data_IF_376486997418
#
_entry.id   IF_376486997418
#
_cell.length_a   1.000
_cell.length_b   1.000
_cell.length_c   1.000
_cell.angle_alpha   90.00
_cell.angle_beta   90.00
_cell.angle_gamma   90.00
#
_symmetry.space_group_name_H-M   'P 1'
#
loop_
_entity.id
_entity.type
_entity.pdbx_description
1 polymer ?
#
# COMPACT_ATOMS: atom_id res chain seq x y z
N UNK A 1 7.57 -9.77 10.23
CA UNK A 1 7.56 -8.60 9.00
C UNK A 1 6.91 -7.71 8.66
N UNK A 2 7.15 -6.59 9.20
CA UNK A 2 5.87 -5.18 8.56
C UNK A 2 5.91 -5.01 7.04
N UNK A 3 4.80 -5.03 6.76
CA UNK A 3 3.99 -5.17 5.13
C UNK A 3 4.75 -3.91 4.50
N UNK A 4 5.31 -4.16 3.81
CA UNK A 4 6.31 -2.72 2.81
C UNK A 4 6.48 -1.80 3.45
N UNK A 5 6.97 -2.59 4.44
CA UNK A 5 7.61 -1.31 5.38
C UNK A 5 9.10 -0.90 4.83
N UNK A 6 9.53 -1.73 4.20
CA UNK A 6 11.20 -1.18 2.99
C UNK A 6 10.77 -0.45 2.62
N UNK A 7 9.63 -0.93 1.69
CA UNK A 7 9.64 0.56 0.39
C UNK A 7 9.09 1.41 0.98
N UNK A 8 8.37 1.59 2.03
CA UNK A 8 7.63 3.12 2.70
C UNK A 8 9.08 3.86 2.98
N UNK A 9 9.96 3.15 3.63
CA UNK A 9 11.31 3.60 4.41
C UNK A 9 12.57 3.97 3.35
N UNK A 10 12.18 3.45 2.03
CA UNK A 10 13.55 3.95 0.97
C UNK A 10 12.41 5.34 0.43
N UNK A 11 11.17 4.78 0.37
CA UNK A 11 10.36 6.18 -0.68
C UNK A 11 10.62 7.67 0.41
N UNK A 12 10.41 7.19 1.68
CA UNK A 12 10.26 8.26 2.74
C UNK A 12 11.84 9.20 2.39
N UNK A 13 12.62 8.23 2.61
CA UNK A 13 14.23 8.54 2.57
C UNK A 13 14.57 9.43 1.03
N UNK A 14 13.57 9.23 0.07
CA UNK A 14 14.23 10.03 -1.57
C UNK A 14 13.03 11.15 -1.50
N UNK A 15 12.24 10.93 -0.82
CA UNK A 15 11.05 12.38 -1.10
C UNK A 15 12.06 13.20 0.08
N UNK A 16 12.33 13.06 1.20
CA UNK A 16 12.59 13.80 2.07
C UNK A 16 13.86 14.14 2.54
N UNK A 17 15.13 13.19 2.31
CA UNK A 17 16.73 13.39 2.38
C UNK A 17 16.59 13.29 3.74
N UNK A 18 15.44 12.27 4.66
CA UNK A 18 15.74 11.97 6.24
C UNK A 18 15.52 10.59 6.09
N UNK A 19 16.31 9.70 7.27
CA UNK A 19 15.52 8.75 7.69
C UNK A 19 14.38 8.76 9.17
N UNK A 20 13.78 8.14 9.22
CA UNK A 20 12.35 8.27 9.76
C UNK A 20 12.84 8.48 11.01
N UNK A 21 12.45 9.46 11.65
CA UNK A 21 12.27 9.37 13.13
C UNK A 21 11.81 8.48 13.83
N UNK A 22 11.97 8.26 15.26
CA UNK A 22 11.95 7.20 16.06
C UNK A 22 10.29 7.03 16.51
N UNK A 23 9.31 8.11 15.89
CA UNK A 23 7.63 7.90 16.06
C UNK A 23 7.34 8.14 14.87
N UNK A 24 7.95 8.32 13.45
CA UNK A 24 7.56 7.55 12.09
C UNK A 24 7.53 6.60 11.86
N UNK A 25 8.86 5.63 12.17
CA UNK A 25 9.49 4.49 12.26
C UNK A 25 7.57 3.57 13.11
N UNK A 26 7.84 3.94 14.40
CA UNK A 26 6.71 3.51 15.56
C UNK A 26 5.58 3.45 15.04
N UNK A 27 5.29 4.68 13.69
CA UNK A 27 3.75 4.88 13.65
C UNK A 27 4.09 3.88 11.87
N UNK A 28 4.57 3.75 11.27
CA UNK A 28 4.70 2.50 10.22
C UNK A 28 4.39 1.50 10.59
N UNK A 29 5.50 1.09 11.53
CA UNK A 29 5.64 -0.51 12.11
C UNK A 29 4.36 -1.01 12.67
N UNK A 30 3.75 -0.54 13.59
CA UNK A 30 2.75 -0.49 14.59
C UNK A 30 1.49 -0.44 14.30
N UNK A 31 1.26 0.71 13.29
CA UNK A 31 -0.34 0.63 12.99
C UNK A 31 -0.48 0.73 11.55
N UNK A 32 0.36 1.18 10.68
CA UNK A 32 -0.16 1.41 9.41
C UNK A 32 0.68 -0.03 8.50
N UNK A 33 1.62 -0.17 8.82
CA UNK A 33 2.69 -1.48 7.79
C UNK A 33 1.86 -2.55 8.71
N UNK A 34 1.58 -2.62 9.23
CA UNK A 34 1.94 -3.84 10.99
C UNK A 34 1.87 -5.16 9.77
N UNK A 35 2.51 -6.77 10.54
CA UNK A 35 1.78 -7.78 9.86
C UNK A 35 0.59 -8.63 10.08
N UNK A 36 0.26 -7.15 11.11
CA UNK A 36 -1.76 -8.15 10.94
C UNK A 36 -2.46 -7.70 10.23
N UNK A 37 -3.10 -8.79 9.78
CA UNK A 37 -3.90 -9.18 8.57
C UNK A 37 -5.32 -7.72 8.36
N UNK A 38 -5.51 -6.62 9.79
CA UNK A 38 -6.01 -5.86 9.59
C UNK A 38 -5.73 -4.27 10.05
N UNK A 39 -4.31 -4.22 9.33
CA UNK A 39 -3.33 -3.01 9.27
C UNK A 39 -4.26 -2.35 7.92
N UNK A 40 -3.94 -1.02 7.82
CA UNK A 40 -4.33 0.02 7.05
C UNK A 40 -4.12 -0.34 5.75
N UNK A 41 -2.54 -1.04 5.64
CA UNK A 41 -1.76 -0.57 4.37
C UNK A 41 -1.86 -2.14 4.09
N UNK A 42 -2.17 -3.06 4.47
CA UNK A 42 -2.84 -4.52 4.11
C UNK A 42 -3.98 -4.44 3.59
N UNK A 43 -5.06 -3.96 4.62
CA UNK A 43 -6.43 -3.72 4.09
C UNK A 43 -6.78 -2.98 2.87
N UNK A 44 -5.89 -2.05 2.69
CA UNK A 44 -5.99 -1.33 1.49
C UNK A 44 -5.54 -2.18 0.37
N UNK A 45 -4.49 -2.45 0.26
CA UNK A 45 -3.81 -3.37 -0.66
C UNK A 45 -4.97 -4.24 -1.00
N UNK A 46 -5.68 -5.28 -0.14
CA UNK A 46 -6.26 -6.16 -0.50
C UNK A 46 -7.84 -5.79 -1.23
N UNK A 47 -8.06 -4.49 -0.84
CA UNK A 47 -9.25 -3.74 -1.58
C UNK A 47 -9.01 -3.43 -3.07
N UNK A 48 -7.67 -2.82 -3.10
CA UNK A 48 -7.04 -2.48 -4.25
C UNK A 48 -7.21 -3.74 -5.51
N UNK A 49 -6.68 -4.85 -4.40
CA UNK A 49 -6.40 -6.20 -5.90
C UNK A 49 -7.88 -6.71 -6.27
N UNK A 50 -9.14 -6.74 -5.06
CA UNK A 50 -10.07 -7.02 -5.23
C UNK A 50 -11.25 -6.20 -6.41
N UNK A 51 -10.61 -4.83 -6.66
CA UNK A 51 -11.20 -3.91 -7.48
C UNK A 51 -10.62 -4.29 -8.88
N UNK A 52 -8.93 -4.33 -8.78
CA UNK A 52 -8.07 -4.81 -9.81
C UNK A 52 -8.98 -6.60 -10.86
N UNK A 53 -8.98 -7.55 -9.44
CA UNK A 53 -10.17 -8.27 -10.21
C UNK A 53 -10.76 -8.55 -10.85
N UNK A 54 -11.95 -7.45 -10.60
CA UNK A 54 -13.12 -7.02 -10.93
C UNK A 54 -13.17 -6.41 -11.86
N UNK A 55 -11.95 -5.82 -12.56
CA UNK A 55 -11.87 -5.25 -14.00
C UNK A 55 -12.55 -3.80 -13.42
N UNK A 56 -12.00 -3.50 -12.48
CA UNK A 56 -11.85 -1.37 -12.37
C UNK A 56 -11.42 -0.36 -13.02
N UNK A 57 -11.56 0.32 -13.28
CA UNK A 57 -10.29 1.28 -14.44
C UNK A 57 -9.43 1.94 -13.42
N UNK A 58 -8.43 1.25 -13.73
CA UNK A 58 -6.97 1.69 -13.50
C UNK A 58 -6.91 3.20 -12.26
N UNK A 59 -7.52 4.70 -13.04
CA UNK A 59 -7.65 5.97 -12.02
C UNK A 59 -8.61 5.77 -11.02
N UNK A 60 -9.68 4.85 -11.01
CA UNK A 60 -10.55 4.66 -10.06
C UNK A 60 -10.27 4.08 -8.87
N UNK A 61 -9.32 2.98 -8.89
CA UNK A 61 -8.59 2.33 -8.37
C UNK A 61 -7.51 3.14 -7.19
N UNK A 62 -6.55 3.80 -8.44
CA UNK A 62 -5.69 4.60 -7.53
C UNK A 62 -6.33 5.99 -7.17
N UNK A 63 -7.22 6.28 -7.23
CA UNK A 63 -8.30 7.50 -6.85
C UNK A 63 -8.58 6.98 -4.95
N UNK A 64 -9.33 5.32 -5.25
CA UNK A 64 -9.71 5.05 -3.98
C UNK A 64 -8.49 4.74 -3.37
N UNK A 65 -7.37 4.04 -3.74
CA UNK A 65 -6.27 3.70 -2.50
C UNK A 65 -5.72 5.53 -2.06
N UNK A 66 -5.74 5.94 -2.47
CA UNK A 66 -5.39 7.50 -2.36
C UNK A 66 -6.25 8.18 -0.62
N UNK A 67 -7.40 8.02 -1.29
CA UNK A 67 -8.94 8.07 -0.75
C UNK A 67 -8.59 7.63 0.89
N UNK A 68 -8.51 6.23 0.72
CA UNK A 68 -8.50 5.43 1.89
C UNK A 68 -7.34 5.72 2.94
N UNK A 69 -5.90 5.32 1.88
CA UNK A 69 -4.72 6.12 2.63
C UNK A 69 -4.88 7.45 4.01
N UNK A 70 -5.60 8.01 2.92
CA UNK A 70 -5.70 9.24 3.63
C UNK A 70 -5.95 9.17 4.99
N UNK A 71 -8.01 8.60 4.67
CA UNK A 71 -8.65 8.39 5.77
C UNK A 71 -7.75 7.80 7.08
N UNK A 72 -7.21 6.39 6.56
CA UNK A 72 -6.52 5.67 7.67
C UNK A 72 -5.23 6.81 8.71
N UNK A 73 -4.54 7.71 7.39
CA UNK A 73 -3.79 8.37 8.36
C UNK A 73 -4.10 9.47 9.33
N UNK A 74 -5.33 9.85 8.94
CA UNK A 74 -6.43 10.80 9.92
C UNK A 74 -6.67 10.15 11.30
N UNK A 75 -7.49 8.81 10.92
CA UNK A 75 -8.29 8.00 11.74
C UNK A 75 -7.04 7.61 12.88
N UNK A 76 -5.77 7.52 12.24
CA UNK A 76 -4.82 6.74 13.32
C UNK A 76 -3.27 7.79 13.85
N UNK A 77 -4.08 9.30 13.61
CA UNK A 77 -3.45 10.17 14.01
C UNK A 77 -1.82 10.56 13.30
N UNK A 78 -1.64 9.82 12.48
CA UNK A 78 0.13 10.06 11.73
C UNK A 78 0.78 11.28 12.00
N UNK A 79 2.44 10.71 11.88
CA UNK A 79 2.68 12.09 12.15
C UNK A 79 2.60 12.96 10.94
N UNK A 80 2.92 14.67 10.99
CA UNK A 80 2.75 15.26 10.06
C UNK A 80 3.80 15.25 8.80
N UNK A 81 4.75 15.15 8.59
CA UNK A 81 5.37 14.49 7.72
C UNK A 81 4.98 13.44 7.19
N UNK A 82 4.83 12.15 7.20
CA UNK A 82 4.19 11.21 6.83
C UNK A 82 2.86 11.47 6.38
N UNK A 83 1.79 12.05 6.72
CA UNK A 83 0.58 13.27 6.24
C UNK A 83 0.64 13.80 5.34
N UNK A 84 1.88 14.26 4.56
CA UNK A 84 2.04 15.27 3.47
C UNK A 84 2.40 13.94 2.39
N UNK A 85 3.12 13.04 2.61
CA UNK A 85 3.22 11.78 1.53
C UNK A 85 2.24 10.96 1.60
N UNK A 86 1.33 11.25 1.37
CA UNK A 86 0.15 9.98 1.75
C UNK A 86 -0.46 9.67 0.30
N UNK A 87 -0.01 10.36 -0.36
CA UNK A 87 -0.20 10.07 -2.66
C UNK A 87 0.71 9.03 -2.40
N UNK A 88 2.55 8.85 -1.92
CA UNK A 88 3.36 8.10 -2.15
C UNK A 88 3.00 7.21 -1.41
N UNK A 89 2.37 6.59 -0.44
CA UNK A 89 2.30 5.74 0.36
C UNK A 89 1.29 5.42 -0.31
N UNK A 90 0.41 5.53 -0.75
CA UNK A 90 -0.91 5.28 -1.67
C UNK A 90 -0.35 4.49 -3.16
N UNK A 91 0.75 5.23 -3.28
CA UNK A 91 1.38 4.69 -4.96
C UNK A 91 1.67 3.24 -4.72
N UNK A 92 2.86 3.32 -3.87
CA UNK A 92 3.68 2.18 -3.37
C UNK A 92 2.02 0.84 -3.16
N UNK A 93 1.33 1.11 -2.15
CA UNK A 93 0.14 0.18 -2.22
C UNK A 93 -0.62 -0.36 -3.49
N UNK A 94 -0.60 0.57 -4.73
CA UNK A 94 -1.31 0.30 -5.66
C UNK A 94 -0.18 -0.49 -6.68
N UNK A 95 1.01 0.20 -6.85
CA UNK A 95 1.80 -0.67 -7.59
C UNK A 95 1.95 -2.08 -7.36
N UNK A 96 2.44 -2.55 -5.91
CA UNK A 96 3.00 -3.54 -5.13
C UNK A 96 1.16 -4.76 -5.22
N UNK A 97 -0.40 -3.63 -5.23
CA UNK A 97 -1.47 -4.82 -5.99
C UNK A 97 -1.53 -5.02 -7.64
N UNK A 98 -1.09 -4.17 -7.99
CA UNK A 98 -1.08 -4.59 -9.74
C UNK A 98 -0.22 -5.40 -9.81
N UNK A 99 1.56 -5.21 -9.65
CA UNK A 99 2.06 -6.88 -9.55
C UNK A 99 1.64 -8.14 -9.38
N UNK A 100 0.98 -8.10 -8.08
CA UNK A 100 0.65 -8.94 -7.59
C UNK A 100 -0.74 -9.70 -8.37
N UNK A 101 -1.59 -8.42 -9.20
CA UNK A 101 -2.79 -9.15 -9.65
C UNK A 101 -2.33 -9.75 -10.95
N UNK A 102 -1.34 -8.94 -11.84
CA UNK A 102 -0.70 -9.48 -12.94
C UNK A 102 -0.10 -10.84 -12.87
N UNK A 103 1.05 -11.07 -11.70
CA UNK A 103 1.40 -12.21 -11.55
C UNK A 103 0.45 -13.63 -11.34
N UNK A 104 -0.76 -13.41 -10.58
CA UNK A 104 -1.89 -14.17 -10.48
C UNK A 104 -2.42 -14.59 -11.88
N UNK A 105 -2.75 -13.82 -12.32
CA UNK A 105 -3.14 -13.78 -13.82
C UNK A 105 -2.68 -14.55 -14.78
N UNK A 106 -1.24 -14.55 -14.70
CA UNK A 106 -0.12 -15.22 -15.57
C UNK A 106 -0.11 -16.72 -15.27
N UNK A 107 -0.43 -17.05 -13.95
CA UNK A 107 -0.62 -18.27 -13.33
C UNK A 107 -1.95 -18.74 -13.50
N UNK A 108 -2.78 -18.09 -13.91
CA UNK A 108 -4.51 -18.46 -14.05
C UNK A 108 -4.46 -19.25 -15.41
N UNK A 109 -3.66 -18.13 -16.32
CA UNK A 109 -3.17 -18.62 -18.03
C UNK A 109 -2.43 -19.63 -17.95
N UNK A 110 -1.60 -20.22 -17.41
CA UNK A 110 -0.80 -21.53 -16.91
C UNK A 110 -1.43 -22.21 -17.01
N UNK A 111 -1.88 -22.43 -15.72
CA UNK A 111 -2.94 -23.42 -15.44
C UNK A 111 -4.01 -24.12 -16.19
N UNK A 112 -4.64 -23.01 -16.89
CA UNK A 112 -5.86 -23.24 -17.91
C UNK A 112 -5.33 -24.29 -19.16
N UNK A 113 -4.15 -23.81 -19.40
CA UNK A 113 -3.24 -24.31 -20.57
C UNK A 113 -3.02 -25.84 -20.41
N UNK A 114 -2.55 -26.18 -19.26
CA UNK A 114 -2.27 -27.18 -18.89
C UNK A 114 -3.64 -28.96 -18.63
N UNK A 115 -4.73 -27.81 -19.02
CA UNK A 115 -5.71 -28.91 -18.81
C UNK A 115 -6.36 -29.14 -20.40
#
# INVERSE_FOLDING_TARGET
MAFLFDKFKDMFKEKTGEDFTKNEKEYVIIYFANSNPKSSSKTIFYGAMRCLRAFYPLPVVKAMVQGEVKKAFQKEKAPKSIKKLYKEFAEIIFDVAMEKNISNTIKWDEKSKSL
#
